data_IF_255413430943
#
_entry.id   IF_255413430943
#
_cell.length_a   1.000
_cell.length_b   1.000
_cell.length_c   1.000
_cell.angle_alpha   90.00
_cell.angle_beta   90.00
_cell.angle_gamma   90.00
#
_symmetry.space_group_name_H-M   'P 1'
#
loop_
_entity.id
_entity.type
_entity.pdbx_description
1 polymer ?
#
# COMPACT_ATOMS: atom_id res chain seq x y z
N UNK A 1 43.94 27.00 -23.04
CA UNK A 1 42.61 26.61 -22.81
C UNK A 1 41.65 25.71 -23.52
N UNK A 2 42.44 24.86 -23.33
CA UNK A 2 41.24 23.63 -24.02
C UNK A 2 41.85 21.91 -23.32
N UNK A 3 41.96 22.18 -22.36
CA UNK A 3 42.13 21.02 -21.26
C UNK A 3 41.23 20.61 -20.26
N UNK A 4 40.04 21.66 -20.04
CA UNK A 4 39.23 21.55 -19.36
C UNK A 4 37.63 20.54 -19.93
N UNK A 5 37.72 20.42 -20.87
CA UNK A 5 36.59 20.05 -21.72
C UNK A 5 36.14 18.17 -21.42
N UNK A 6 37.41 17.38 -21.04
CA UNK A 6 37.35 15.99 -21.59
C UNK A 6 36.91 15.46 -20.06
N UNK A 7 36.86 16.10 -18.94
CA UNK A 7 36.83 15.45 -17.51
C UNK A 7 35.19 15.38 -17.20
N UNK A 8 34.37 15.85 -18.21
CA UNK A 8 32.59 15.87 -17.76
C UNK A 8 31.60 15.31 -18.46
N UNK A 9 32.69 14.21 -19.10
CA UNK A 9 31.92 12.95 -19.77
C UNK A 9 31.93 11.77 -19.22
N UNK A 10 32.48 11.23 -18.34
CA UNK A 10 32.56 10.19 -17.95
C UNK A 10 31.89 10.13 -15.76
N UNK A 11 30.65 10.66 -16.48
CA UNK A 11 29.43 10.02 -15.45
C UNK A 11 28.81 9.20 -15.88
N UNK A 12 29.85 7.75 -16.16
CA UNK A 12 28.91 6.31 -16.61
C UNK A 12 28.39 6.17 -15.29
N UNK A 13 26.80 6.36 -15.85
CA UNK A 13 25.98 5.66 -14.86
C UNK A 13 26.28 4.32 -14.13
N UNK A 14 26.62 4.01 -13.57
CA UNK A 14 27.31 2.75 -12.33
C UNK A 14 26.12 2.23 -12.30
N UNK A 15 24.66 1.62 -12.80
CA UNK A 15 23.98 0.56 -12.62
C UNK A 15 24.79 0.02 -11.30
N UNK A 16 24.13 -0.38 -9.91
CA UNK A 16 24.74 -0.54 -8.52
C UNK A 16 24.85 -1.84 -8.99
N UNK A 17 25.99 -2.96 -9.71
CA UNK A 17 26.36 -3.89 -9.98
C UNK A 17 26.03 -4.81 -8.63
N UNK A 18 25.36 -5.33 -8.57
CA UNK A 18 25.14 -6.31 -7.54
C UNK A 18 25.80 -7.63 -7.72
N UNK A 19 27.53 -7.75 -6.76
CA UNK A 19 27.83 -8.61 -7.18
C UNK A 19 28.24 -9.69 -5.78
N UNK A 20 28.18 -11.04 -5.67
CA UNK A 20 27.84 -11.80 -6.96
C UNK A 20 26.47 -11.82 -8.03
N UNK A 21 26.12 -12.10 -8.75
CA UNK A 21 24.68 -12.20 -9.49
C UNK A 21 23.61 -12.77 -8.72
N UNK A 22 23.68 -13.81 -7.98
CA UNK A 22 22.99 -14.69 -7.39
C UNK A 22 23.01 -14.57 -5.95
N UNK A 23 23.28 -12.84 -5.74
CA UNK A 23 23.78 -12.15 -4.02
C UNK A 23 22.12 -13.15 -3.28
N UNK A 24 20.87 -12.70 -3.53
CA UNK A 24 19.90 -12.49 -2.86
C UNK A 24 20.08 -14.54 -2.18
N UNK A 25 20.13 -15.38 -3.12
CA UNK A 25 20.20 -16.42 -2.66
C UNK A 25 21.63 -16.98 -2.17
N UNK A 26 22.48 -16.10 -2.04
CA UNK A 26 23.72 -16.65 -1.52
C UNK A 26 23.75 -15.75 0.35
N UNK A 27 22.76 -15.15 0.36
CA UNK A 27 22.65 -14.31 1.86
C UNK A 27 21.61 -14.80 2.33
N UNK A 28 21.10 -15.69 2.06
CA UNK A 28 19.80 -16.27 2.58
C UNK A 28 18.40 -15.66 2.13
N UNK A 29 17.68 -14.40 1.13
CA UNK A 29 17.25 -14.03 1.31
C UNK A 29 15.83 -14.55 0.58
N UNK A 30 15.64 -15.40 -0.01
CA UNK A 30 15.00 -15.78 -0.59
C UNK A 30 14.18 -16.54 0.42
N UNK A 31 14.62 -17.36 1.42
CA UNK A 31 13.95 -17.51 3.12
C UNK A 31 13.02 -16.48 3.37
N UNK A 32 14.04 -15.55 3.66
CA UNK A 32 13.20 -14.64 4.37
C UNK A 32 11.73 -14.15 3.38
N UNK A 33 12.11 -13.83 1.65
CA UNK A 33 10.91 -13.48 1.06
C UNK A 33 9.73 -14.95 1.20
N UNK A 34 10.25 -16.53 1.04
CA UNK A 34 9.35 -17.15 1.30
C UNK A 34 8.35 -17.23 2.39
N UNK A 35 9.24 -16.74 3.86
CA UNK A 35 8.70 -16.55 5.09
C UNK A 35 7.48 -15.56 5.44
N UNK A 36 8.08 -14.41 4.56
CA UNK A 36 7.32 -12.76 4.36
C UNK A 36 5.52 -13.58 3.75
N UNK A 37 6.41 -14.49 2.54
CA UNK A 37 5.17 -14.69 1.80
C UNK A 37 4.14 -15.64 2.36
N UNK A 38 4.49 -16.17 3.02
CA UNK A 38 3.48 -17.45 4.22
C UNK A 38 2.69 -16.65 5.67
N UNK A 39 2.76 -15.23 5.59
CA UNK A 39 2.34 -14.27 6.46
C UNK A 39 1.57 -13.60 5.78
N UNK A 40 1.43 -13.78 4.90
CA UNK A 40 0.64 -12.28 3.43
C UNK A 40 -0.96 -13.15 3.89
N UNK A 41 -1.70 -12.17 4.47
CA UNK A 41 -3.36 -12.18 4.57
C UNK A 41 -3.79 -12.07 3.12
N UNK A 42 -3.27 -11.89 2.07
CA UNK A 42 -3.99 -11.54 0.47
C UNK A 42 -2.76 -12.54 -0.22
N UNK A 43 -3.37 -12.67 -1.46
CA UNK A 43 -2.98 -13.02 -2.96
C UNK A 43 -2.01 -11.60 -2.99
N UNK A 44 -2.83 -10.62 -3.59
CA UNK A 44 -2.20 -8.97 -3.64
C UNK A 44 -0.52 -8.78 -2.92
N UNK A 45 -0.85 -9.44 -1.44
CA UNK A 45 0.37 -9.24 -0.48
C UNK A 45 1.55 -10.18 -1.03
N UNK A 46 1.18 -11.20 -1.32
CA UNK A 46 2.14 -12.22 -1.80
C UNK A 46 2.80 -11.91 -3.46
N UNK A 47 2.09 -11.25 -4.24
CA UNK A 47 2.64 -10.32 -5.55
C UNK A 47 3.53 -9.18 -5.02
N UNK A 48 3.00 -8.79 -3.88
CA UNK A 48 3.82 -7.67 -3.62
C UNK A 48 6.01 -7.92 -2.74
N UNK A 49 5.23 -9.07 -2.32
CA UNK A 49 6.61 -9.91 -1.85
C UNK A 49 7.05 -10.38 -2.84
N UNK A 50 6.75 -10.78 -3.76
CA UNK A 50 7.68 -11.66 -5.20
C UNK A 50 8.13 -10.54 -5.87
N UNK A 51 7.71 -9.41 -5.98
CA UNK A 51 8.26 -8.32 -6.45
C UNK A 51 9.46 -7.47 -5.45
N UNK A 52 9.66 -7.38 -4.63
CA UNK A 52 10.82 -7.34 -3.26
C UNK A 52 11.85 -7.05 -4.21
N UNK A 53 12.66 -5.78 -4.14
CA UNK A 53 13.96 -6.35 -5.15
C UNK A 53 15.33 -5.51 -4.23
N UNK A 54 16.61 -5.60 -4.46
CA UNK A 54 17.53 -4.93 -3.74
C UNK A 54 16.97 -3.50 -4.33
N UNK A 55 17.12 -2.77 -3.89
CA UNK A 55 17.27 -1.18 -4.58
C UNK A 55 18.43 -0.31 -3.65
N UNK A 56 19.00 0.63 -3.94
CA UNK A 56 20.47 1.27 -3.82
C UNK A 56 19.78 2.88 -3.78
N UNK A 57 18.75 3.34 -3.94
CA UNK A 57 18.46 4.48 -4.13
C UNK A 57 17.66 4.84 -2.09
N UNK A 58 18.88 5.45 -1.43
CA UNK A 58 18.62 5.59 -0.27
C UNK A 58 17.02 6.60 0.38
N UNK A 59 16.71 7.20 -0.54
CA UNK A 59 15.42 8.04 -0.09
C UNK A 59 14.36 7.26 -0.03
N UNK A 60 14.17 5.77 -1.47
CA UNK A 60 13.60 5.12 -1.32
C UNK A 60 13.14 3.93 -0.55
N UNK A 61 14.33 3.42 0.56
CA UNK A 61 14.78 2.90 1.65
C UNK A 61 14.34 3.35 2.35
N UNK A 62 14.62 4.11 2.72
CA UNK A 62 14.11 5.24 3.92
C UNK A 62 12.77 4.92 4.36
N UNK A 63 12.04 5.55 3.24
CA UNK A 63 10.61 5.51 3.33
C UNK A 63 9.85 4.10 3.09
N UNK A 64 10.41 3.31 2.70
CA UNK A 64 9.66 1.50 3.39
C UNK A 64 10.17 1.61 4.59
N UNK A 65 11.04 2.00 5.12
CA UNK A 65 11.49 1.44 6.73
C UNK A 65 10.69 2.63 7.53
N UNK A 66 10.66 4.08 7.21
CA UNK A 66 9.46 4.83 7.68
C UNK A 66 8.46 3.88 7.79
N UNK A 67 7.14 3.82 6.64
CA UNK A 67 6.39 3.37 6.45
C UNK A 67 6.03 1.68 7.33
N UNK A 68 6.92 1.09 7.73
CA UNK A 68 7.52 -0.33 8.75
C UNK A 68 7.18 0.22 9.77
N UNK A 69 8.00 1.04 10.49
CA UNK A 69 8.13 1.41 11.75
C UNK A 69 6.44 2.27 11.99
N UNK A 70 6.02 2.93 11.59
CA UNK A 70 4.80 3.76 11.41
C UNK A 70 3.49 2.45 11.89
N UNK A 71 3.79 1.81 10.74
CA UNK A 71 2.88 0.52 10.62
C UNK A 71 2.79 -0.32 12.01
N UNK A 72 4.11 -0.23 12.91
CA UNK A 72 4.29 -1.41 13.87
C UNK A 72 3.52 -0.44 15.46
N UNK A 73 3.97 1.08 15.22
CA UNK A 73 3.46 1.57 16.22
C UNK A 73 2.01 1.83 15.92
N UNK A 74 1.68 1.82 14.84
CA UNK A 74 0.25 1.92 14.71
C UNK A 74 -0.74 0.73 15.02
N UNK A 75 -0.30 -0.33 14.92
CA UNK A 75 -0.59 -1.82 15.89
C UNK A 75 -0.60 -1.64 17.26
N UNK A 76 -0.04 -0.49 17.66
CA UNK A 76 0.51 -1.14 19.45
C UNK A 76 -0.29 -0.14 19.66
N UNK A 77 -0.58 1.09 18.92
CA UNK A 77 -1.99 2.26 19.07
C UNK A 77 -3.28 2.33 19.00
N UNK A 78 -3.35 1.40 17.80
CA UNK A 78 -5.20 1.31 17.62
C UNK A 78 -5.32 -0.09 17.46
N UNK A 79 -5.81 -0.48 18.40
CA UNK A 79 -6.45 -1.59 19.13
C UNK A 79 -7.28 -2.84 17.96
N UNK A 80 -8.24 -2.03 17.46
CA UNK A 80 -9.07 -2.25 16.46
C UNK A 80 -9.00 -1.77 15.12
N UNK A 81 -7.67 -1.86 14.73
CA UNK A 81 -6.80 -1.78 12.94
C UNK A 81 -7.81 -3.12 12.32
N UNK A 82 -7.98 -2.39 10.94
CA UNK A 82 -9.04 -3.14 10.46
C UNK A 82 -8.18 -4.27 9.29
N UNK A 83 -7.23 -5.15 9.97
CA UNK A 83 -7.01 -6.68 9.42
C UNK A 83 -7.53 -7.53 8.89
N UNK A 84 -8.24 -7.59 8.16
CA UNK A 84 -9.45 -8.75 7.86
C UNK A 84 -10.26 -8.14 6.45
N UNK A 85 -10.78 -9.26 5.95
CA UNK A 85 -11.16 -8.92 4.43
C UNK A 85 -10.82 -8.33 3.49
N UNK A 86 -9.02 -9.22 2.90
CA UNK A 86 -8.75 -8.44 1.74
C UNK A 86 -9.12 -9.66 0.99
N UNK A 87 -9.74 -9.52 -0.15
CA UNK A 87 -10.00 -10.38 -1.20
C UNK A 87 -9.86 -9.83 -1.88
N UNK A 88 -9.04 -11.10 -3.41
CA UNK A 88 -8.77 -10.24 -4.55
C UNK A 88 -9.95 -10.36 -5.33
N UNK A 89 -10.88 -9.64 -5.62
CA UNK A 89 -11.68 -9.20 -6.41
C UNK A 89 -11.52 -8.79 -7.91
N UNK A 90 -10.35 -8.91 -8.19
CA UNK A 90 -9.73 -7.88 -9.69
C UNK A 90 -10.63 -8.96 -10.32
N UNK A 91 -10.57 -10.25 -10.86
CA UNK A 91 -10.71 -10.89 -11.67
C UNK A 91 -12.41 -10.97 -11.91
N UNK A 92 -13.20 -11.02 -10.74
CA UNK A 92 -14.69 -10.48 -10.58
C UNK A 92 -15.00 -9.43 -11.39
N UNK A 93 -14.39 -8.41 -11.11
CA UNK A 93 -14.63 -6.90 -11.48
C UNK A 93 -14.21 -6.64 -13.31
N UNK A 94 -13.17 -7.68 -13.43
CA UNK A 94 -12.96 -7.63 -15.20
C UNK A 94 -13.88 -8.75 -15.55
N UNK A 95 -14.61 -9.80 -15.07
CA UNK A 95 -15.61 -10.31 -16.00
C UNK A 95 -16.80 -9.71 -16.02
N UNK A 96 -17.52 -8.53 -15.21
CA UNK A 96 -18.73 -7.45 -15.31
C UNK A 96 -18.25 -6.81 -16.07
N UNK A 97 -17.30 -6.52 -16.67
CA UNK A 97 -17.12 -5.18 -17.92
C UNK A 97 -17.91 -5.46 -19.37
N UNK A 98 -17.60 -7.35 -19.27
CA UNK A 98 -18.55 -7.71 -20.50
C UNK A 98 -20.47 -7.33 -20.31
N UNK A 99 -20.88 -7.20 -21.09
CA UNK A 99 -22.41 -7.00 -21.45
C UNK A 99 -23.20 -8.41 -20.81
N UNK A 100 -23.91 -8.03 -19.86
CA UNK A 100 -25.22 -9.44 -19.43
C UNK A 100 -24.35 -9.83 -17.98
N UNK A 101 -22.80 -9.55 -18.00
CA UNK A 101 -22.47 -10.00 -16.69
C UNK A 101 -22.68 -9.71 -15.10
N UNK A 102 -22.85 -10.56 -14.41
CA UNK A 102 -23.22 -10.11 -12.75
C UNK A 102 -21.97 -10.56 -11.99
N UNK A 103 -22.09 -9.98 -10.72
CA UNK A 103 -21.52 -10.76 -9.53
C UNK A 103 -22.15 -11.75 -8.99
N UNK A 104 -21.59 -12.96 -8.90
CA UNK A 104 -22.23 -13.97 -7.95
C UNK A 104 -22.54 -13.23 -6.31
N UNK A 105 -23.45 -13.68 -5.62
CA UNK A 105 -24.01 -12.98 -4.18
C UNK A 105 -22.61 -12.66 -2.86
N UNK A 106 -21.99 -14.31 -3.68
CA UNK A 106 -20.46 -14.45 -2.76
C UNK A 106 -19.32 -13.27 -3.06
N UNK A 107 -19.04 -13.03 -4.47
CA UNK A 107 -18.37 -11.81 -4.91
C UNK A 107 -18.62 -11.00 -4.83
N UNK A 108 -20.22 -10.51 -4.51
CA UNK A 108 -20.56 -9.29 -4.01
C UNK A 108 -20.64 -8.80 -2.88
N UNK A 109 -20.61 -10.42 -1.51
CA UNK A 109 -20.21 -10.15 -0.14
C UNK A 109 -18.70 -9.52 -0.09
N UNK A 110 -17.83 -10.27 -0.87
CA UNK A 110 -16.28 -10.12 -1.10
C UNK A 110 -16.05 -8.80 -1.13
N UNK A 111 -16.43 -8.01 -2.62
CA UNK A 111 -16.44 -6.42 -2.79
C UNK A 111 -15.96 -5.87 -1.78
N UNK A 112 -18.10 -5.62 -1.35
CA UNK A 112 -18.27 -5.02 -0.16
C UNK A 112 -17.69 -5.07 0.85
N UNK A 113 -16.46 -6.39 1.46
CA UNK A 113 -16.12 -6.44 2.78
C UNK A 113 -14.80 -5.83 2.33
N UNK A 114 -14.67 -6.37 1.11
CA UNK A 114 -12.67 -5.15 1.24
C UNK A 114 -12.81 -4.01 0.76
N UNK A 115 -14.07 -3.52 0.10
CA UNK A 115 -14.37 -1.74 -0.05
C UNK A 115 -14.66 -0.84 1.50
N UNK A 116 -15.30 -1.60 2.49
CA UNK A 116 -15.45 -1.13 3.53
C UNK A 116 -14.41 -1.45 4.45
N UNK A 117 -13.14 -2.83 4.33
CA UNK A 117 -11.86 -2.47 5.21
C UNK A 117 -11.00 -1.31 4.26
N UNK A 118 -10.65 -1.57 3.09
CA UNK A 118 -9.93 0.09 2.47
C UNK A 118 -10.34 1.01 3.36
N UNK A 119 -11.95 1.75 3.15
CA UNK A 119 -12.36 2.73 3.94
C UNK A 119 -12.19 3.07 4.79
N UNK A 120 -12.31 2.13 5.89
CA UNK A 120 -12.10 2.19 7.57
C UNK A 120 -10.45 2.45 7.54
N UNK A 121 -9.75 1.62 6.85
CA UNK A 121 -7.80 2.26 6.74
C UNK A 121 -7.57 3.56 6.62
N UNK A 122 -8.10 3.88 5.47
CA UNK A 122 -7.71 5.29 4.82
C UNK A 122 -8.28 6.17 5.63
N UNK A 123 -9.61 6.07 6.47
CA UNK A 123 -10.48 7.23 7.71
C UNK A 123 -9.53 7.09 8.61
N UNK A 124 -8.63 5.87 8.60
CA UNK A 124 -7.74 6.07 10.13
C UNK A 124 -6.56 6.26 9.51
N UNK A 125 -5.98 6.42 8.70
CA UNK A 125 -4.56 7.23 7.77
C UNK A 125 -4.51 8.19 7.53
N UNK A 126 -5.82 8.82 7.34
CA UNK A 126 -6.19 10.13 6.70
C UNK A 126 -6.30 10.99 7.99
N UNK A 127 -6.56 11.03 9.30
CA UNK A 127 -7.00 11.04 10.67
C UNK A 127 -5.87 12.02 11.03
N UNK A 128 -6.41 13.60 11.62
CA UNK A 128 -5.00 14.23 11.93
C UNK A 128 -5.52 14.85 13.27
N UNK A 129 -4.58 15.16 14.33
CA UNK A 129 -4.76 15.37 15.32
C UNK A 129 -5.61 16.37 15.38
N UNK A 130 -5.16 17.45 14.12
CA UNK A 130 -6.05 19.02 13.89
C UNK A 130 -7.61 18.87 14.38
N UNK A 131 -7.54 17.73 13.63
CA UNK A 131 -9.37 17.70 13.17
C UNK A 131 -10.30 17.91 14.53
N UNK A 132 -9.76 17.68 15.74
CA UNK A 132 -10.86 17.62 16.90
C UNK A 132 -10.44 19.24 17.50
N UNK A 133 -9.87 20.19 16.80
CA UNK A 133 -9.79 21.62 17.83
C UNK A 133 -10.02 22.31 16.80
N UNK A 134 -10.94 23.61 17.17
CA UNK A 134 -11.59 24.85 16.83
C UNK A 134 -11.07 25.40 16.25
N UNK A 135 -11.46 25.78 15.03
CA UNK A 135 -11.51 26.76 13.58
C UNK A 135 -10.83 28.37 14.22
N UNK A 136 -9.53 28.35 14.66
CA UNK A 136 -8.79 29.53 14.67
C UNK A 136 -8.03 29.77 13.34
N UNK A 137 -8.49 30.80 12.72
CA UNK A 137 -8.30 31.14 11.54
C UNK A 137 -6.45 31.19 10.90
N UNK A 138 -5.67 30.07 11.15
CA UNK A 138 -4.51 30.29 10.93
C UNK A 138 -4.58 29.04 10.37
N UNK A 139 -3.53 28.87 9.22
CA UNK A 139 -3.61 27.69 8.71
C UNK A 139 -2.35 26.53 9.34
N UNK A 140 -2.68 26.05 9.98
CA UNK A 140 -2.23 25.46 10.79
C UNK A 140 -1.60 24.16 9.86
N UNK A 141 -0.61 23.94 9.69
CA UNK A 141 0.00 22.50 8.94
C UNK A 141 -0.79 21.45 9.07
N UNK A 142 -1.48 20.31 8.71
CA UNK A 142 -1.94 19.18 9.44
C UNK A 142 -0.90 17.99 9.63
N UNK A 143 -1.25 17.65 10.95
CA UNK A 143 -0.24 16.98 11.34
C UNK A 143 -0.80 15.42 11.77
N UNK A 144 0.09 14.58 10.77
CA UNK A 144 -0.67 13.28 10.72
C UNK A 144 -0.24 12.57 11.54
N UNK A 145 -0.11 11.63 12.84
CA UNK A 145 0.04 10.74 13.37
C UNK A 145 1.18 9.68 13.07
N UNK A 146 0.94 9.30 11.16
CA UNK A 146 1.66 8.26 10.42
C UNK A 146 1.92 9.18 9.01
N UNK A 147 2.67 10.04 9.23
CA UNK A 147 2.94 11.01 7.78
C UNK A 147 3.11 9.94 6.67
N UNK A 148 4.54 9.00 6.75
CA UNK A 148 4.56 7.65 6.03
C UNK A 148 3.51 7.07 4.98
N UNK A 149 2.94 6.51 5.98
CA UNK A 149 1.50 5.94 5.76
C UNK A 149 0.19 6.74 5.11
N UNK A 150 -0.01 8.02 5.65
CA UNK A 150 -0.90 9.05 5.05
C UNK A 150 -0.81 9.27 3.73
N UNK A 151 0.71 9.33 3.09
CA UNK A 151 1.50 9.68 1.81
C UNK A 151 1.06 8.18 1.10
N UNK A 152 1.05 7.23 1.88
CA UNK A 152 0.53 5.71 0.95
C UNK A 152 -0.82 6.13 0.51
N UNK A 153 -1.78 6.62 0.91
CA UNK A 153 -3.06 6.35 1.78
C UNK A 153 -3.57 7.55 0.40
N UNK A 154 -3.10 8.59 0.74
CA UNK A 154 -3.38 10.24 0.74
C UNK A 154 -4.68 9.63 -1.04
N UNK A 155 -4.18 9.15 -2.16
CA UNK A 155 -4.24 9.04 -3.65
C UNK A 155 -5.71 7.81 -3.56
N UNK A 156 -5.59 7.14 -2.06
CA UNK A 156 -7.01 6.14 -2.39
C UNK A 156 -7.99 6.56 -2.31
N UNK A 157 -9.15 6.55 -3.40
CA UNK A 157 -10.51 6.54 -3.44
C UNK A 157 -11.25 5.49 -2.57
N UNK A 158 -12.54 6.24 -1.52
CA UNK A 158 -13.36 5.25 -1.28
C UNK A 158 -14.58 5.28 -1.85
N UNK A 159 -15.16 4.24 -1.50
CA UNK A 159 -17.01 4.58 -1.94
C UNK A 159 -17.61 4.08 -1.35
N UNK A 160 -18.44 5.15 -0.75
CA UNK A 160 -19.26 4.64 0.36
C UNK A 160 -20.71 4.78 -0.08
N UNK A 161 -20.82 5.17 -1.46
CA UNK A 161 -22.22 5.43 -1.91
C UNK A 161 -22.39 3.56 -2.70
N UNK A 162 -21.31 3.48 -3.07
CA UNK A 162 -21.14 1.78 -3.77
C UNK A 162 -21.56 0.63 -2.75
N UNK A 163 -20.89 1.02 -1.49
CA UNK A 163 -21.26 -0.13 -0.05
C UNK A 163 -22.67 0.32 -0.24
N UNK A 164 -23.27 1.38 0.24
CA UNK A 164 -24.58 1.14 0.66
C UNK A 164 -25.58 0.75 -0.22
N UNK A 165 -25.15 0.90 -1.32
CA UNK A 165 -25.86 0.47 -2.41
C UNK A 165 -26.00 -1.23 -2.56
N UNK A 166 -24.88 -1.87 -2.48
CA UNK A 166 -24.25 -3.43 -2.44
C UNK A 166 -24.98 -3.83 -1.07
N UNK A 167 -25.37 -3.10 -0.02
CA UNK A 167 -25.86 -3.72 1.33
C UNK A 167 -27.64 -3.34 1.07
N UNK A 168 -28.53 -2.61 0.17
CA UNK A 168 -29.59 -2.71 -0.29
C UNK A 168 -29.78 -3.70 -0.96
N UNK A 169 -28.81 -4.33 -1.86
CA UNK A 169 -28.95 -5.22 -2.84
C UNK A 169 -28.96 -6.76 -1.42
N UNK A 170 -27.88 -6.92 -0.81
CA UNK A 170 -27.65 -8.05 -0.39
C UNK A 170 -28.97 -7.89 1.25
N UNK A 171 -29.77 -7.20 1.54
CA UNK A 171 -30.55 -7.34 2.28
C UNK A 171 -31.94 -7.17 1.90
N UNK A 172 -32.02 -7.60 0.79
CA UNK A 172 -33.19 -8.60 0.07
C UNK A 172 -32.74 -9.61 0.01
N UNK A 173 -32.12 -10.29 0.44
CA UNK A 173 -31.86 -11.91 -0.03
C UNK A 173 -32.15 -12.08 1.97
#
# INVERSE_FOLDING_TARGET
>A
MLFYFVLSSICTTFAPMIYPDNFENKIGFNEIRKMLRERCLSPLGKEQVDKMAFSSDAEQVNEWLMQVREFRRLMEEVEDFPLQYFYDVRESILRIRVENSHLEEDELFDLRRSLSTIADMVKILNHSDDDDEPEDGWRIEKKYPYPALHRLSQDVVTFPQLIQRIDQILDKF
#
